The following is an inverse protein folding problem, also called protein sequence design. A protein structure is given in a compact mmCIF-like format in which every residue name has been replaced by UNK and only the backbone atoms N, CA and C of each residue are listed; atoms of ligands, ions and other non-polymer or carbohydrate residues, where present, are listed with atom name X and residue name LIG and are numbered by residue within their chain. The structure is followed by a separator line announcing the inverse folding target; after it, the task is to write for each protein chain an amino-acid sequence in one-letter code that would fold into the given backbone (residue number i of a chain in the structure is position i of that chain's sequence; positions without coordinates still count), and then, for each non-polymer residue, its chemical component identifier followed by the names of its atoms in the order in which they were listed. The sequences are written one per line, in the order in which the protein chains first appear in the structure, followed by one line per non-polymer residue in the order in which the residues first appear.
data_IF_931673314520
#
_entry.id   IF_931673314520
#
_cell.length_a   1.000
_cell.length_b   1.000
_cell.length_c   1.000
_cell.angle_alpha   90.00
_cell.angle_beta   90.00
_cell.angle_gamma   90.00
#
_symmetry.space_group_name_H-M   'P 1'
#
loop_
_entity.id
_entity.type
_entity.pdbx_description
1 polymer ?
#
# COMPACT_ATOMS: atom_id res chain seq x y z
N UNK A 1 -37.94 -0.31 1.88
CA UNK A 1 -37.06 0.46 1.30
C UNK A 1 -37.35 -0.03 -0.53
N UNK A 2 -38.74 0.04 -1.15
CA UNK A 2 -38.92 -0.43 -2.41
C UNK A 2 -38.33 0.27 -3.58
N UNK A 3 -37.37 1.19 -2.73
CA UNK A 3 -36.46 1.84 -4.50
C UNK A 3 -35.41 1.59 -4.53
N UNK A 4 -34.77 0.98 -3.66
CA UNK A 4 -33.35 0.09 -3.39
C UNK A 4 -33.07 -0.68 -4.24
N UNK A 5 -33.98 -1.91 -4.00
CA UNK A 5 -33.67 -3.11 -4.71
C UNK A 5 -33.71 -2.98 -6.43
N UNK A 6 -34.61 -2.36 -7.33
CA UNK A 6 -34.15 -2.41 -8.56
C UNK A 6 -33.02 -1.67 -9.16
N UNK A 7 -32.47 -0.93 -8.57
CA UNK A 7 -31.01 -0.37 -7.94
C UNK A 7 -30.03 -1.19 -8.05
N UNK A 8 -30.11 -1.99 -7.15
CA UNK A 8 -28.95 -3.02 -6.90
C UNK A 8 -28.93 -3.69 -7.60
N UNK A 9 -29.98 -4.26 -8.82
CA UNK A 9 -29.88 -4.92 -9.52
C UNK A 9 -28.71 -4.56 -10.81
N UNK A 10 -29.34 -2.91 -11.62
CA UNK A 10 -28.07 -2.74 -11.78
C UNK A 10 -26.67 -2.61 -11.42
N UNK A 11 -26.48 -2.19 -9.82
CA UNK A 11 -25.55 -2.22 -9.63
C UNK A 11 -24.64 -3.11 -9.76
N UNK A 12 -25.28 -4.44 -9.17
CA UNK A 12 -24.70 -5.32 -9.33
C UNK A 12 -24.15 -6.15 -10.82
N UNK A 13 -24.74 -5.56 -11.63
CA UNK A 13 -23.86 -5.89 -13.30
C UNK A 13 -23.20 -5.20 -13.67
N UNK A 14 -23.23 -3.73 -13.26
CA UNK A 14 -21.96 -2.62 -13.87
C UNK A 14 -20.31 -3.15 -13.30
N UNK A 15 -19.66 -3.51 -13.99
CA UNK A 15 -18.50 -4.34 -13.71
C UNK A 15 -17.42 -3.09 -13.73
N UNK A 16 -18.25 -1.47 -13.55
CA UNK A 16 -17.30 -0.20 -14.03
C UNK A 16 -17.50 0.99 -12.56
N UNK A 17 -17.98 0.67 -12.28
CA UNK A 17 -19.08 1.29 -11.19
C UNK A 17 -17.61 1.67 -10.08
N UNK A 18 -17.57 2.67 -9.66
CA UNK A 18 -16.23 2.83 -8.84
C UNK A 18 -16.98 3.55 -7.15
N UNK A 19 -18.04 4.43 -7.21
CA UNK A 19 -18.70 5.34 -6.44
C UNK A 19 -19.95 4.86 -6.43
N UNK A 20 -20.46 4.32 -5.26
CA UNK A 20 -21.79 4.79 -4.82
C UNK A 20 -22.39 6.06 -4.06
N UNK A 21 -23.05 6.78 -4.32
CA UNK A 21 -23.59 7.92 -3.52
C UNK A 21 -24.86 7.77 -2.61
N UNK A 22 -25.48 7.52 -1.71
CA UNK A 22 -26.58 7.27 -1.31
C UNK A 22 -26.87 7.94 0.18
N UNK A 23 -26.08 9.17 0.11
CA UNK A 23 -26.33 10.41 1.19
C UNK A 23 -27.92 10.76 1.53
N UNK A 24 -28.59 10.87 2.82
CA UNK A 24 -29.32 11.57 2.75
C UNK A 24 -30.75 10.42 2.56
N UNK A 25 -30.90 8.99 2.00
CA UNK A 25 -31.64 8.62 1.39
C UNK A 25 -32.53 7.97 2.43
N UNK A 26 -32.39 8.01 3.79
CA UNK A 26 -33.06 7.34 4.85
C UNK A 26 -33.13 5.72 4.28
N UNK A 27 -31.91 4.98 4.08
CA UNK A 27 -31.62 3.78 3.99
C UNK A 27 -31.64 3.49 5.73
N UNK A 28 -32.50 2.55 6.06
CA UNK A 28 -32.12 2.03 7.23
C UNK A 28 -31.19 0.62 7.20
N UNK A 29 -31.37 -0.03 7.81
CA UNK A 29 -30.61 -1.35 8.27
C UNK A 29 -30.98 -2.36 7.36
N UNK A 30 -32.16 -2.09 7.21
CA UNK A 30 -32.75 -3.25 6.02
C UNK A 30 -32.09 -3.12 4.74
N UNK A 31 -31.75 -2.09 4.29
CA UNK A 31 -31.51 -1.25 3.12
C UNK A 31 -29.90 -1.64 2.73
N UNK A 32 -29.22 -1.37 4.32
CA UNK A 32 -27.87 -2.10 4.21
C UNK A 32 -27.58 -3.35 4.00
N UNK A 33 -28.23 -3.77 4.39
CA UNK A 33 -28.22 -5.63 4.61
C UNK A 33 -28.11 -6.35 3.13
N UNK A 34 -29.29 -5.52 2.22
CA UNK A 34 -29.19 -5.69 0.75
C UNK A 34 -28.41 -5.23 -0.47
N UNK A 35 -27.87 -3.70 0.77
CA UNK A 35 -26.34 -3.27 -0.45
C UNK A 35 -25.38 -4.22 0.01
N UNK A 36 -24.71 -5.04 1.47
CA UNK A 36 -24.33 -5.64 1.69
C UNK A 36 -23.96 -6.98 1.21
N UNK A 37 -25.10 -7.15 0.82
CA UNK A 37 -25.08 -8.15 -0.51
C UNK A 37 -24.71 -8.25 -1.80
N UNK A 38 -25.13 -7.20 -2.25
CA UNK A 38 -25.06 -6.54 -3.41
C UNK A 38 -23.57 -6.26 -3.35
N UNK A 39 -22.84 -5.48 -2.78
CA UNK A 39 -21.07 -4.89 -2.50
C UNK A 39 -20.10 -6.67 -2.16
N UNK A 40 -20.88 -7.51 -1.52
CA UNK A 40 -19.58 -8.27 -0.71
C UNK A 40 -18.89 -8.83 -2.03
N UNK A 41 -19.17 -9.22 -3.17
CA UNK A 41 -18.09 -9.91 -4.22
C UNK A 41 -18.00 -8.65 -5.41
N UNK A 42 -18.58 -7.23 -5.25
CA UNK A 42 -18.47 -6.44 -6.50
C UNK A 42 -17.08 -6.21 -6.38
N UNK A 43 -16.97 -6.51 -8.00
CA UNK A 43 -15.36 -6.33 -8.27
C UNK A 43 -14.59 -5.07 -8.83
N UNK A 44 -15.58 -4.17 -8.37
CA UNK A 44 -15.02 -2.57 -9.06
C UNK A 44 -14.92 -1.29 -8.10
N UNK A 45 -16.25 -0.99 -7.33
CA UNK A 45 -16.76 -0.36 -6.37
C UNK A 45 -15.43 -0.07 -5.20
N UNK A 46 -15.25 0.96 -5.22
CA UNK A 46 -14.07 1.25 -3.96
C UNK A 46 -14.85 2.26 -3.11
N UNK A 47 -15.49 3.06 -3.40
CA UNK A 47 -16.31 3.90 -2.26
C UNK A 47 -18.03 3.82 -2.07
N UNK A 48 -18.44 4.36 -0.95
CA UNK A 48 -19.92 4.28 -0.94
C UNK A 48 -19.85 5.03 0.23
N UNK A 49 -21.22 6.35 0.05
CA UNK A 49 -21.27 7.34 0.89
C UNK A 49 -23.02 6.65 1.48
N UNK A 50 -23.31 6.79 2.90
CA UNK A 50 -24.22 6.61 3.46
C UNK A 50 -24.64 7.53 4.23
N UNK A 51 -23.72 8.71 4.29
CA UNK A 51 -24.03 10.13 5.50
C UNK A 51 -25.35 9.62 5.48
N UNK A 52 -25.79 10.57 6.69
CA UNK A 52 -26.93 10.92 6.76
C UNK A 52 -28.10 10.05 6.53
N UNK A 53 -28.25 8.62 7.13
CA UNK A 53 -29.21 7.69 6.98
C UNK A 53 -29.26 7.10 8.21
N UNK A 54 -30.53 6.51 8.44
CA UNK A 54 -30.99 5.94 9.55
C UNK A 54 -30.56 4.71 10.12
N UNK A 55 -29.02 4.98 9.74
CA UNK A 55 -28.43 3.14 10.29
C UNK A 55 -28.01 3.14 12.07
N UNK A 56 -28.58 2.38 12.19
CA UNK A 56 -28.08 1.68 13.53
C UNK A 56 -27.00 0.77 13.55
N UNK A 57 -26.53 0.67 14.61
CA UNK A 57 -25.08 -0.30 15.48
C UNK A 57 -25.04 -2.00 14.75
N UNK A 58 -26.59 -1.83 14.32
CA UNK A 58 -27.00 -3.66 13.63
C UNK A 58 -26.66 -3.65 12.27
N UNK A 59 -26.53 -2.50 11.77
CA UNK A 59 -26.57 -2.40 10.08
C UNK A 59 -24.71 -1.81 10.20
N UNK A 60 -24.38 -1.44 11.35
CA UNK A 60 -23.02 -0.88 11.20
C UNK A 60 -21.98 -2.23 11.41
N UNK A 61 -22.59 -3.54 12.28
CA UNK A 61 -21.81 -4.61 12.19
C UNK A 61 -21.98 -5.01 11.00
N UNK A 62 -22.87 -5.37 9.73
CA UNK A 62 -23.38 -5.58 8.75
C UNK A 62 -22.16 -5.06 7.89
N UNK A 63 -21.74 -3.64 7.90
CA UNK A 63 -21.13 -3.01 7.37
C UNK A 63 -19.32 -2.87 7.53
N UNK A 64 -19.01 -3.39 8.64
CA UNK A 64 -17.86 -3.75 9.26
C UNK A 64 -17.43 -5.52 8.58
N UNK A 65 -18.60 -6.42 8.62
CA UNK A 65 -18.41 -7.61 7.76
C UNK A 65 -18.02 -7.58 6.41
N UNK A 66 -18.73 -6.30 5.62
CA UNK A 66 -18.51 -6.05 4.42
C UNK A 66 -17.09 -5.44 4.24
N UNK A 67 -16.67 -4.91 5.09
CA UNK A 67 -15.35 -4.49 4.85
C UNK A 67 -14.45 -5.40 5.06
N UNK A 68 -14.09 -5.95 5.77
CA UNK A 68 -13.74 -7.24 6.11
C UNK A 68 -13.24 -8.39 4.79
N UNK A 69 -14.38 -8.45 4.49
CA UNK A 69 -14.61 -9.50 3.47
C UNK A 69 -14.41 -9.15 1.66
N UNK A 70 -15.36 -7.59 1.58
CA UNK A 70 -15.07 -6.94 -0.10
C UNK A 70 -13.64 -5.63 0.52
N UNK A 71 -12.20 -6.35 0.31
CA UNK A 71 -10.99 -6.08 0.27
C UNK A 71 -10.50 -4.67 -0.89
N UNK A 72 -11.50 -4.62 -1.61
CA UNK A 72 -11.52 -3.19 -2.35
C UNK A 72 -12.38 -2.06 -2.29
N UNK A 73 -13.07 -2.34 -0.99
CA UNK A 73 -14.03 -0.74 -0.73
C UNK A 73 -12.87 -0.52 0.21
N UNK A 74 -12.48 1.20 -0.21
CA UNK A 74 -11.17 1.89 0.65
C UNK A 74 -12.23 2.91 1.32
N UNK A 75 -13.28 3.38 0.61
CA UNK A 75 -13.72 4.61 1.36
C UNK A 75 -15.73 4.21 1.89
N UNK A 76 -15.66 4.55 2.74
CA UNK A 76 -17.21 4.29 3.45
C UNK A 76 -17.78 5.63 4.29
N UNK A 77 -18.63 6.38 4.11
CA UNK A 77 -18.62 7.35 4.40
C UNK A 77 -19.89 7.37 5.52
N UNK A 78 -19.92 7.46 6.73
CA UNK A 78 -21.07 7.42 7.69
C UNK A 78 -21.19 8.34 8.36
N UNK A 79 -20.89 9.08 8.42
CA UNK A 79 -21.38 10.67 9.41
C UNK A 79 -22.48 10.68 9.18
N UNK A 80 -23.31 11.17 10.77
CA UNK A 80 -24.81 11.26 10.49
C UNK A 80 -25.29 10.25 10.44
N UNK A 81 -24.88 8.93 10.93
CA UNK A 81 -25.65 7.54 11.38
C UNK A 81 -25.34 7.58 12.90
N UNK A 82 -26.79 6.35 12.93
CA UNK A 82 -26.84 6.25 14.65
C UNK A 82 -25.74 4.85 14.91
N UNK A 83 -24.34 4.57 14.27
CA UNK A 83 -23.57 3.56 14.56
C UNK A 83 -22.86 4.14 15.86
N UNK A 84 -22.52 3.43 16.52
CA UNK A 84 -21.76 2.97 17.93
C UNK A 84 -20.37 3.42 17.41
N UNK A 85 -19.80 4.51 18.17
CA UNK A 85 -18.20 4.69 18.04
C UNK A 85 -16.78 3.77 17.89
N UNK A 86 -17.37 2.82 18.34
CA UNK A 86 -16.38 1.76 18.46
C UNK A 86 -16.35 1.09 17.39
N UNK A 87 -18.02 0.60 16.62
CA UNK A 87 -17.97 0.09 15.62
C UNK A 87 -17.26 1.09 14.38
N UNK A 88 -17.77 2.30 14.34
CA UNK A 88 -17.04 2.95 13.19
C UNK A 88 -15.54 3.23 13.42
N UNK A 89 -15.01 3.49 14.25
CA UNK A 89 -13.52 3.10 14.44
C UNK A 89 -12.63 1.72 14.05
N UNK A 90 -13.46 0.28 14.18
CA UNK A 90 -13.49 -1.02 13.87
C UNK A 90 -13.48 -0.70 12.08
N UNK A 91 -14.42 0.25 11.68
CA UNK A 91 -14.80 -0.06 10.12
C UNK A 91 -13.67 1.30 9.84
N UNK A 92 -13.14 2.14 9.72
CA UNK A 92 -12.01 2.88 9.58
C UNK A 92 -10.57 2.37 9.60
N UNK A 93 -10.30 1.17 10.92
CA UNK A 93 -8.93 0.94 10.74
C UNK A 93 -8.71 -0.47 9.92
N UNK A 94 -10.15 -0.74 9.26
CA UNK A 94 -10.39 -2.17 8.11
C UNK A 94 -9.91 -1.18 7.07
N UNK A 95 -10.81 -0.05 6.66
CA UNK A 95 -10.93 0.60 5.10
C UNK A 95 -9.33 1.11 5.00
N UNK A 96 -8.30 1.37 6.26
CA UNK A 96 -7.42 1.82 6.00
C UNK A 96 -6.57 0.91 5.71
N UNK A 97 -6.90 -0.74 6.12
CA UNK A 97 -5.99 -1.75 5.70
C UNK A 97 -6.25 -1.68 3.92
N UNK A 98 -7.72 -1.37 3.99
CA UNK A 98 -8.12 -2.07 2.38
C UNK A 98 -7.38 -0.94 1.28
N UNK A 99 -6.98 0.20 2.12
CA UNK A 99 -6.75 1.60 1.12
C UNK A 99 -5.00 1.40 0.82
N UNK A 100 -4.30 0.70 1.58
CA UNK A 100 -2.90 -0.03 1.50
C UNK A 100 -2.46 -1.35 0.59
N UNK A 101 -3.92 -1.75 0.38
CA UNK A 101 -3.72 -2.82 -0.40
C UNK A 101 -3.13 -3.05 -2.15
N UNK A 102 -3.52 -1.40 -2.71
CA UNK A 102 -3.63 -1.48 -3.95
C UNK A 102 -1.89 -0.97 -4.01
N UNK A 103 -1.33 -0.02 -3.27
CA UNK A 103 -0.04 -0.13 -3.02
C UNK A 103 0.80 -1.72 -2.96
N UNK A 104 0.44 -2.46 -1.65
CA UNK A 104 0.77 -3.37 -1.31
C UNK A 104 1.01 -4.28 -2.89
N UNK A 105 -0.37 -4.13 -3.74
CA UNK A 105 -0.03 -5.30 -4.91
C UNK A 105 0.96 -4.57 -6.13
N UNK A 106 0.88 -3.29 -6.12
CA UNK A 106 1.68 -3.24 -6.90
C UNK A 106 3.45 -2.86 -7.00
N UNK A 107 3.52 -2.66 -5.41
CA UNK A 107 5.05 -2.74 -5.14
C UNK A 107 5.72 -4.36 -4.85
N UNK A 108 4.81 -5.01 -3.76
CA UNK A 108 5.53 -6.35 -3.52
C UNK A 108 5.81 -7.57 -4.31
N UNK A 109 5.34 -7.28 -5.40
CA UNK A 109 6.21 -8.25 -6.44
C UNK A 109 8.04 -7.96 -6.76
N UNK A 110 7.53 -6.54 -6.98
CA UNK A 110 8.80 -5.68 -7.06
C UNK A 110 9.88 -5.67 -5.71
N UNK A 111 9.34 -5.72 -5.07
CA UNK A 111 10.40 -5.97 -3.85
C UNK A 111 11.12 -6.97 -3.59
N UNK A 112 9.67 -8.15 -3.43
CA UNK A 112 10.17 -9.47 -3.54
C UNK A 112 11.07 -10.07 -4.59
N UNK A 113 11.73 -9.35 -5.96
CA UNK A 113 12.42 -10.10 -7.10
C UNK A 113 13.96 -9.75 -6.24
N UNK A 114 14.03 -8.74 -5.18
CA UNK A 114 15.16 -8.22 -4.47
C UNK A 114 15.61 -9.45 -3.69
N UNK A 115 16.92 -9.83 -4.19
CA UNK A 115 17.62 -11.74 -2.74
C UNK A 115 17.28 -11.02 -1.66
N UNK A 116 17.82 -10.15 -1.40
CA UNK A 116 17.39 -9.41 0.23
C UNK A 116 16.55 -9.40 0.78
N UNK A 117 15.08 -8.93 -0.11
CA UNK A 117 13.92 -8.77 0.63
C UNK A 117 13.11 -10.16 0.47
N UNK A 118 13.45 -11.46 -0.13
CA UNK A 118 12.76 -12.68 -0.15
C UNK A 118 11.80 -13.42 0.41
N UNK A 119 13.04 -12.82 2.23
CA UNK A 119 12.73 -13.75 3.58
C UNK A 119 11.86 -12.83 3.88
N UNK A 120 11.07 -12.06 4.07
CA UNK A 120 10.06 -11.52 4.82
C UNK A 120 8.62 -11.79 4.59
N UNK A 121 8.09 -11.55 5.66
CA UNK A 121 6.80 -11.88 6.05
C UNK A 121 5.76 -11.02 5.58
N UNK A 122 4.56 -11.42 5.15
CA UNK A 122 3.60 -10.44 4.61
C UNK A 122 3.29 -9.20 5.28
N UNK A 123 3.56 -9.38 6.40
CA UNK A 123 3.52 -8.45 7.62
C UNK A 123 4.46 -6.92 7.39
N UNK A 124 5.57 -8.13 7.47
CA UNK A 124 7.16 -7.19 7.13
C UNK A 124 7.08 -6.26 5.99
N UNK A 125 6.20 -6.91 5.13
CA UNK A 125 6.33 -6.57 3.59
C UNK A 125 5.51 -5.59 3.20
N UNK A 126 4.33 -5.76 4.18
CA UNK A 126 3.14 -4.66 4.25
C UNK A 126 3.64 -3.35 4.88
N UNK A 127 4.66 -3.57 6.02
CA UNK A 127 5.48 -2.28 6.46
C UNK A 127 6.55 -1.79 5.68
N UNK A 128 7.11 -2.50 4.82
CA UNK A 128 7.78 -1.63 4.22
C UNK A 128 7.05 -1.22 2.88
N UNK A 129 6.55 -1.76 2.32
CA UNK A 129 5.90 -0.96 1.49
C UNK A 129 5.12 0.06 2.09
N UNK A 130 4.39 0.03 3.52
CA UNK A 130 3.83 1.50 3.60
C UNK A 130 4.90 2.77 4.04
N UNK A 131 6.11 1.92 4.02
CA UNK A 131 7.20 3.01 4.41
C UNK A 131 7.70 3.69 3.25
N UNK A 132 7.26 3.42 1.66
CA UNK A 132 7.66 3.90 0.37
C UNK A 132 6.90 5.04 0.33
N UNK A 133 8.09 5.78 0.16
CA UNK A 133 7.77 7.31 -0.62
C UNK A 133 6.74 7.20 -2.14
N UNK A 134 6.71 7.88 -2.93
CA UNK A 134 6.40 8.21 -4.13
C UNK A 134 7.31 9.53 -4.36
N UNK A 135 8.44 9.61 -5.17
CA UNK A 135 8.93 10.44 -6.17
C UNK A 135 8.86 10.91 -7.48
N UNK A 136 9.26 11.90 -7.51
CA UNK A 136 8.62 12.34 -9.66
C UNK A 136 10.11 12.94 -9.32
N UNK A 137 10.89 12.62 -10.81
CA UNK A 137 12.29 12.95 -10.97
C UNK A 137 12.10 13.64 -12.44
N UNK A 138 11.91 14.99 -12.93
CA UNK A 138 12.24 15.66 -14.48
C UNK A 138 13.22 14.97 -15.03
N UNK A 139 13.38 14.87 -16.36
CA UNK A 139 14.23 14.60 -17.08
C UNK A 139 15.58 15.49 -16.90
N UNK A 140 16.57 14.53 -17.02
CA UNK A 140 18.04 15.20 -16.89
C UNK A 140 18.51 15.66 -15.24
N UNK A 141 17.34 15.15 -14.56
CA UNK A 141 17.79 15.63 -13.18
C UNK A 141 18.49 13.95 -12.46
N UNK A 142 19.75 14.44 -11.79
CA UNK A 142 20.07 12.86 -11.39
C UNK A 142 19.14 12.98 -10.22
N UNK A 143 19.08 11.77 -9.91
CA UNK A 143 18.84 10.74 -8.80
C UNK A 143 20.04 10.53 -7.76
N UNK A 144 20.83 10.18 -7.80
CA UNK A 144 21.83 9.23 -7.44
C UNK A 144 23.39 9.76 -7.44
N UNK A 145 24.25 10.25 -7.11
CA UNK A 145 25.42 10.64 -7.02
C UNK A 145 27.00 9.78 -6.99
N UNK A 146 27.38 9.66 -7.90
CA UNK A 146 28.48 8.60 -7.85
C UNK A 146 29.72 9.41 -6.38
N UNK A 147 29.90 8.17 -5.45
CA UNK A 147 30.49 7.89 -4.32
C UNK A 147 29.98 8.62 -3.37
N UNK A 148 28.35 8.95 -3.43
CA UNK A 148 27.40 9.96 -2.25
C UNK A 148 27.82 7.86 -1.48
N UNK A 149 26.78 8.08 0.07
CA UNK A 149 26.57 7.01 0.60
C UNK A 149 24.93 6.56 0.26
N UNK A 150 24.53 6.06 -0.45
CA UNK A 150 23.17 5.52 -0.94
C UNK A 150 22.35 5.38 0.80
N UNK A 151 21.92 6.07 1.32
CA UNK A 151 20.54 6.44 2.44
C UNK A 151 19.38 5.99 1.93
N UNK A 152 19.03 5.30 0.40
CA UNK A 152 17.56 5.54 0.01
C UNK A 152 17.72 4.58 -1.34
N UNK A 153 16.98 3.32 -1.21
CA UNK A 153 16.40 2.86 -2.18
C UNK A 153 15.56 3.42 -2.98
N UNK A 154 16.27 3.72 -3.96
CA UNK A 154 14.88 3.81 -5.67
C UNK A 154 14.91 2.74 -6.54
N UNK A 155 13.49 2.96 -6.37
CA UNK A 155 12.91 1.70 -7.41
C UNK A 155 12.17 2.47 -8.39
N UNK A 156 12.57 2.08 -9.66
CA UNK A 156 12.05 2.57 -10.76
C UNK A 156 10.53 2.17 -11.28
N UNK A 157 8.89 3.28 -10.96
CA UNK A 157 7.71 2.75 -11.62
C UNK A 157 7.69 2.91 -12.76
N UNK A 158 7.87 4.14 -13.61
CA UNK A 158 8.03 4.49 -14.50
C UNK A 158 9.01 5.10 -15.37
N UNK A 159 9.47 5.45 -16.77
CA UNK A 159 10.25 6.18 -17.24
C UNK A 159 11.50 5.43 -17.72
N UNK A 160 12.81 5.95 -17.61
CA UNK A 160 13.77 5.76 -17.95
C UNK A 160 14.84 6.07 -17.26
N UNK A 161 15.78 5.71 -16.58
CA UNK A 161 17.29 5.77 -16.16
C UNK A 161 18.46 5.21 -16.64
N UNK A 162 19.46 6.22 -16.36
CA UNK A 162 20.72 5.87 -17.10
C UNK A 162 21.16 6.07 -15.94
N UNK A 163 22.24 5.12 -15.60
CA UNK A 163 23.39 4.83 -14.77
C UNK A 163 24.74 5.10 -15.28
N UNK A 164 25.55 5.66 -15.30
CA UNK A 164 27.05 6.08 -15.77
C UNK A 164 27.70 5.95 -14.73
N UNK A 165 28.26 4.60 -15.10
CA UNK A 165 29.54 4.30 -13.95
C UNK A 165 30.84 5.21 -14.73
N UNK A 166 31.85 4.33 -13.39
CA UNK A 166 33.40 5.27 -13.74
C UNK A 166 33.86 4.41 -14.58
N UNK A 167 34.02 3.42 -15.00
CA UNK A 167 34.27 2.34 -16.40
C UNK A 167 33.23 1.56 -16.58
N UNK A 168 33.05 1.23 -17.83
CA UNK A 168 32.52 0.62 -18.77
C UNK A 168 30.96 1.42 -18.76
N UNK A 169 30.09 0.81 -19.67
CA UNK A 169 29.48 1.20 -20.52
C UNK A 169 27.79 1.98 -20.26
N UNK A 170 27.78 2.81 -20.50
CA UNK A 170 25.86 3.60 -19.49
C UNK A 170 24.94 2.03 -19.71
N UNK A 171 24.45 1.98 -18.62
CA UNK A 171 23.35 1.23 -18.07
C UNK A 171 22.29 1.91 -18.07
N UNK A 172 21.06 1.62 -19.32
CA UNK A 172 19.78 2.06 -18.93
C UNK A 172 18.80 0.86 -18.01
N UNK A 173 18.50 1.71 -16.89
CA UNK A 173 17.30 1.07 -15.71
C UNK A 173 15.90 1.11 -16.24
N UNK A 174 15.13 0.06 -17.10
CA UNK A 174 13.96 -0.04 -16.63
C UNK A 174 13.03 -0.46 -15.89
N UNK A 175 11.79 -0.02 -15.86
CA UNK A 175 10.63 0.11 -14.50
C UNK A 175 10.69 -1.30 -14.06
N UNK A 176 10.72 -1.38 -12.95
CA UNK A 176 10.66 -2.66 -11.58
C UNK A 176 12.10 -3.01 -11.48
N UNK A 177 13.18 -2.18 -11.78
CA UNK A 177 14.58 -2.10 -11.64
C UNK A 177 14.55 -1.71 -10.46
N UNK A 178 15.16 -1.55 -9.21
CA UNK A 178 15.93 -1.30 -8.36
C UNK A 178 17.67 -0.59 -8.79
N UNK A 179 17.48 0.77 -8.20
CA UNK A 179 18.63 1.56 -8.90
C UNK A 179 19.85 1.22 -7.17
N UNK A 180 21.14 0.83 -7.74
CA UNK A 180 22.21 0.52 -6.43
C UNK A 180 21.24 -0.27 -5.25
N UNK A 181 20.75 -1.29 -5.06
CA UNK A 181 20.22 -1.67 -4.19
C UNK A 181 21.26 -2.75 -3.25
N UNK A 182 22.28 -3.32 -3.84
CA UNK A 182 23.72 -3.81 -3.47
C UNK A 182 23.93 -2.68 -2.66
N UNK A 183 24.81 -1.35 -2.83
CA UNK A 183 24.77 -0.26 -1.84
C UNK A 183 24.19 0.33 -0.98
N UNK A 184 22.31 -0.03 -1.31
CA UNK A 184 21.74 0.55 -0.06
C UNK A 184 21.64 -0.51 1.01
N UNK A 185 21.63 -1.92 0.52
CA UNK A 185 22.16 -2.90 1.58
C UNK A 185 23.17 -3.39 2.62
N UNK A 186 24.06 -2.90 1.46
CA UNK A 186 25.55 -3.16 2.08
C UNK A 186 26.09 -1.71 3.04
N UNK A 187 25.12 -0.63 2.90
CA UNK A 187 25.58 0.56 3.35
C UNK A 187 26.85 1.43 2.47
N UNK A 188 26.79 0.91 1.30
CA UNK A 188 28.24 1.10 0.45
C UNK A 188 28.15 2.48 -0.07
N UNK A 189 28.66 3.10 -1.08
CA UNK A 189 28.80 4.23 -1.90
C UNK A 189 27.96 4.12 -3.33
N UNK A 190 27.27 4.91 -4.03
CA UNK A 190 27.05 4.64 -5.12
C UNK A 190 28.12 4.55 -6.33
N UNK A 191 28.05 3.61 -6.82
CA UNK A 191 28.61 2.58 -7.99
C UNK A 191 28.51 4.06 -9.29
N UNK A 192 27.27 4.71 -9.29
CA UNK A 192 27.22 5.24 -10.71
C UNK A 192 26.34 6.45 -10.82
N UNK A 193 26.89 7.61 -11.30
CA UNK A 193 25.49 8.52 -11.21
C UNK A 193 24.14 8.14 -12.35
N UNK A 194 23.17 8.04 -11.17
CA UNK A 194 22.08 7.54 -11.99
C UNK A 194 21.40 8.88 -11.88
N UNK A 195 20.89 9.18 -13.75
CA UNK A 195 20.13 10.11 -14.28
C UNK A 195 19.27 10.24 -14.82
N UNK A 196 17.57 10.92 -14.71
CA UNK A 196 16.46 10.38 -15.32
C UNK A 196 16.52 10.71 -17.29
N UNK A 197 16.69 9.57 -17.75
CA UNK A 197 16.26 10.31 -18.96
C UNK A 197 15.42 10.49 -19.31
N UNK A 198 14.02 9.96 -19.05
CA UNK A 198 12.94 10.77 -19.37
C UNK A 198 11.67 11.29 -17.69
N UNK A 199 10.69 11.37 -17.75
CA UNK A 199 10.41 11.70 -16.29
C UNK A 199 9.90 10.70 -15.83
N UNK A 200 10.87 10.08 -14.59
CA UNK A 200 10.54 9.27 -13.79
C UNK A 200 10.20 8.93 -12.81
N UNK A 201 9.08 8.10 -12.25
CA UNK A 201 8.66 8.35 -11.16
C UNK A 201 9.31 6.85 -10.52
N UNK A 202 9.47 7.03 -9.16
CA UNK A 202 10.26 6.03 -8.41
C UNK A 202 9.75 5.36 -7.22
N UNK A 203 9.62 4.63 -6.61
CA UNK A 203 9.35 4.18 -5.19
C UNK A 203 10.76 4.81 -4.31
N UNK A 204 10.76 5.52 -3.03
CA UNK A 204 11.72 5.45 -2.84
C UNK A 204 11.67 5.09 -1.05
N UNK A 205 13.03 4.40 -0.35
CA UNK A 205 12.69 4.21 1.05
C UNK A 205 14.04 4.32 1.41
N UNK A 206 14.05 5.16 2.54
CA UNK A 206 15.06 5.79 3.31
C UNK A 206 15.11 4.86 4.14
N UNK A 207 16.44 4.84 4.48
CA UNK A 207 17.12 3.46 5.36
C UNK A 207 16.45 3.22 7.00
N UNK A 208 16.32 4.49 7.43
CA UNK A 208 15.92 4.50 8.79
C UNK A 208 14.28 4.31 8.87
N UNK A 209 13.27 4.32 7.75
CA UNK A 209 11.97 4.20 7.64
C UNK A 209 11.90 2.68 7.03
N UNK A 210 13.00 1.86 6.02
CA UNK A 210 13.41 0.24 6.42
C UNK A 210 13.35 -0.12 7.76
N UNK A 211 14.62 0.23 8.48
CA UNK A 211 14.96 0.10 9.72
C UNK A 211 13.20 -0.23 11.08
N UNK A 212 12.96 0.90 10.82
CA UNK A 212 11.58 1.20 11.35
C UNK A 212 10.49 0.08 11.10
N UNK A 213 10.55 -0.07 9.93
CA UNK A 213 9.65 -0.57 9.34
C UNK A 213 9.38 -2.52 9.70
N UNK A 214 10.92 -2.59 10.28
CA UNK A 214 11.34 -4.09 10.21
C UNK A 214 11.36 -4.25 12.22
N UNK A 215 11.60 -3.27 12.78
CA UNK A 215 11.70 -3.16 14.34
C UNK A 215 10.65 -2.93 15.34
N UNK A 216 8.98 -2.49 14.67
CA UNK A 216 7.78 -3.14 15.66
C UNK A 216 7.47 -4.70 15.46
N UNK A 217 8.65 -5.37 15.40
CA UNK A 217 8.07 -6.72 15.59
C UNK A 217 8.31 -7.37 17.18
N UNK A 218 7.20 -6.77 18.23
CA UNK A 218 6.74 -7.04 19.15
C UNK A 218 5.12 -7.59 19.08
N UNK A 219 4.80 -8.29 18.70
CA UNK A 219 4.37 -9.67 18.78
C UNK A 219 4.82 -11.11 18.30
N UNK A 220 4.45 -11.99 19.36
CA UNK A 220 5.05 -13.27 19.56
C UNK A 220 4.57 -13.92 18.01
N UNK A 221 5.23 -14.19 17.07
CA UNK A 221 4.69 -15.31 16.15
C UNK A 221 5.38 -16.51 16.76
N UNK A 222 4.77 -17.29 16.37
CA UNK A 222 5.24 -18.99 17.03
C UNK A 222 6.45 -19.35 15.71
N UNK A 223 7.58 -20.04 15.76
CA UNK A 223 8.38 -20.53 15.76
C UNK A 223 8.36 -20.73 14.04
N UNK A 224 9.05 -20.21 13.40
CA UNK A 224 9.67 -20.89 11.62
C UNK A 224 11.07 -19.94 11.44
N UNK A 225 11.75 -20.76 11.63
CA UNK A 225 12.76 -20.58 11.23
C UNK A 225 13.60 -19.64 9.88
N UNK A 226 14.07 -18.53 10.14
CA UNK A 226 14.60 -17.47 9.31
C UNK A 226 15.93 -18.17 9.60
N UNK A 227 16.84 -18.23 8.19
CA UNK A 227 18.06 -18.03 8.76
C UNK A 227 18.93 -16.76 8.98
N UNK A 228 19.93 -17.18 9.76
CA UNK A 228 20.78 -16.06 11.06
C UNK A 228 21.43 -15.03 9.77
N UNK A 229 21.85 -15.06 9.10
CA UNK A 229 22.90 -13.86 8.36
C UNK A 229 22.38 -12.38 8.10
N UNK A 230 21.22 -12.17 8.12
CA UNK A 230 20.85 -10.75 8.41
C UNK A 230 21.08 -9.50 9.73
N UNK A 231 21.50 -10.19 10.90
CA UNK A 231 21.33 -9.77 11.98
C UNK A 231 23.13 -9.51 12.98
N UNK A 232 23.54 -9.52 11.64
CA UNK A 232 25.20 -9.46 12.56
C UNK A 232 25.85 -7.81 11.80
N UNK A 233 25.39 -6.89 11.96
CA UNK A 233 25.73 -5.74 12.60
C UNK A 233 25.24 -4.77 13.34
N UNK A 234 24.69 -5.06 14.52
CA UNK A 234 24.98 -4.05 15.35
C UNK A 234 25.39 -4.90 17.07
N UNK A 235 26.51 -5.08 17.37
CA UNK A 235 27.19 -4.59 18.02
C UNK A 235 28.51 -4.78 18.64
N UNK A 236 29.03 -3.80 18.98
CA UNK A 236 30.37 -3.57 19.59
C UNK A 236 31.42 -2.49 18.68
N UNK A 237 32.00 -1.05 19.74
CA UNK A 237 32.09 -0.97 20.83
C UNK A 237 32.20 0.67 21.29
N UNK A 238 32.02 1.18 22.09
CA UNK A 238 32.67 2.19 22.79
C UNK A 238 33.89 3.38 22.31
N UNK A 239 33.03 4.24 22.52
CA UNK A 239 34.12 5.70 23.62
C UNK A 239 33.31 6.01 24.92
#
# INVERSE_FOLDING_TARGET
CAGLKPLLGTISSSQQLKRLLFNDNMIGNVGVNSLVQCLRAHPSITEVDLRNNPITTAGGKELLDLVKENRRLQVLALSGTSIHRLILNCIRTELERNARRPKFQSYAPHLRALPQLKGLSEVQMERVVDALATATFAAGKTLLERGQPVETLHLVLSGTVHGNPKEGPRVAFTPHQPLDADAFFDRGLCGADFVAATKVEAATLHYDHFESALQHSLDPEPSSNLPRECLSVVSLTSL
#
